data_IF_429212092972
#
_entry.id   IF_429212092972
#
_cell.length_a   1.000
_cell.length_b   1.000
_cell.length_c   1.000
_cell.angle_alpha   90.00
_cell.angle_beta   90.00
_cell.angle_gamma   90.00
#
_symmetry.space_group_name_H-M   'P 1'
#
loop_
_entity.id
_entity.type
_entity.pdbx_description
1 polymer ?
#
# COMPACT_ATOMS: atom_id res chain seq x y z
N UNK A 1 -42.29 2.02 -0.81
CA UNK A 1 -41.29 2.58 -1.43
C UNK A 1 -40.27 1.85 -0.18
N UNK A 2 -39.82 0.74 -0.30
CA UNK A 2 -39.07 0.29 -0.09
C UNK A 2 -38.00 0.17 -0.27
N UNK A 3 -37.33 0.68 1.34
CA UNK A 3 -35.88 1.62 1.28
C UNK A 3 -34.75 -0.09 1.31
N UNK A 4 -34.20 -0.82 0.19
CA UNK A 4 -33.75 -1.60 0.14
C UNK A 4 -32.28 -0.55 1.09
N UNK A 5 -32.02 -1.41 1.96
CA UNK A 5 -30.99 -0.96 2.72
C UNK A 5 -29.11 -1.74 1.59
N UNK A 6 -29.00 -0.74 1.61
CA UNK A 6 -27.50 -1.36 0.62
C UNK A 6 -26.78 -1.75 2.21
N UNK A 7 -26.81 -3.00 2.76
CA UNK A 7 -25.82 -3.25 3.97
C UNK A 7 -24.92 -4.25 3.43
N UNK A 8 -24.06 -3.14 2.85
CA UNK A 8 -22.29 -4.07 3.39
C UNK A 8 -21.58 -3.21 4.12
N UNK A 9 -21.86 -3.73 5.58
CA UNK A 9 -21.47 -3.85 6.81
C UNK A 9 -20.13 -3.13 6.72
N UNK A 10 -19.26 -1.82 7.18
CA UNK A 10 -18.22 -1.50 7.06
C UNK A 10 -17.15 -2.52 7.59
N UNK A 11 -17.54 -3.55 8.74
CA UNK A 11 -17.22 -4.77 9.21
C UNK A 11 -16.48 -5.83 8.38
N UNK A 12 -17.39 -5.51 7.23
CA UNK A 12 -16.94 -7.32 6.30
C UNK A 12 -16.07 -6.94 4.80
N UNK A 13 -15.64 -5.81 4.95
CA UNK A 13 -14.31 -5.57 4.28
C UNK A 13 -12.77 -6.00 4.67
N UNK A 14 -12.31 -6.46 3.57
CA UNK A 14 -10.58 -7.09 3.95
C UNK A 14 -9.79 -5.83 3.95
N UNK A 15 -9.09 -5.10 5.16
CA UNK A 15 -8.19 -4.07 5.86
C UNK A 15 -6.70 -4.89 5.31
N UNK A 16 -6.48 -4.27 4.07
CA UNK A 16 -4.76 -3.83 4.33
C UNK A 16 -4.12 -2.97 4.98
N UNK A 17 -3.68 -3.40 6.15
CA UNK A 17 -3.54 -2.49 7.53
C UNK A 17 -2.55 -2.29 7.29
N UNK A 18 -1.28 -2.66 6.87
CA UNK A 18 0.31 -2.17 6.85
C UNK A 18 1.05 -2.29 5.19
N UNK A 19 1.07 -1.36 4.53
CA UNK A 19 1.81 -1.70 3.31
C UNK A 19 2.89 -0.54 3.09
N UNK A 20 3.93 0.11 2.17
CA UNK A 20 4.32 1.06 2.19
C UNK A 20 4.52 1.56 0.19
N UNK A 21 4.92 2.32 -0.31
CA UNK A 21 4.97 3.26 -1.38
C UNK A 21 6.19 4.18 -1.74
N UNK A 22 7.13 3.56 -2.82
CA UNK A 22 7.91 4.46 -3.09
C UNK A 22 8.27 4.80 -4.48
N UNK A 23 8.78 6.21 -4.92
CA UNK A 23 9.26 6.65 -6.07
C UNK A 23 10.75 6.76 -5.42
N UNK A 24 11.48 5.98 -6.01
CA UNK A 24 12.83 6.08 -6.28
C UNK A 24 13.46 7.24 -6.05
N UNK A 25 12.76 8.18 -7.60
CA UNK A 25 13.20 9.82 -8.32
C UNK A 25 13.18 10.83 -7.13
N UNK A 26 12.16 10.50 -5.88
CA UNK A 26 11.74 11.56 -4.96
C UNK A 26 12.84 11.04 -3.81
N UNK A 27 12.59 9.55 -3.74
CA UNK A 27 13.54 9.49 -1.68
C UNK A 27 14.17 8.10 -2.20
N UNK A 28 15.51 7.84 -2.06
CA UNK A 28 16.11 6.86 -2.13
C UNK A 28 15.66 5.65 -0.89
N UNK A 29 16.35 4.68 -0.93
CA UNK A 29 15.71 3.34 -0.25
C UNK A 29 17.09 2.85 0.40
N UNK A 30 17.70 3.68 0.87
CA UNK A 30 19.26 3.10 1.22
C UNK A 30 19.04 1.12 2.19
N UNK A 31 18.22 1.46 2.55
CA UNK A 31 17.67 -0.01 3.05
C UNK A 31 17.92 -0.99 2.83
N UNK A 32 17.88 -1.03 1.05
CA UNK A 32 17.49 -2.02 0.03
C UNK A 32 19.01 -2.17 -0.76
N UNK A 33 19.53 -3.38 0.47
CA UNK A 33 21.10 -3.68 0.34
C UNK A 33 21.11 -5.36 -0.33
N UNK A 34 21.97 -5.82 -0.72
CA UNK A 34 22.50 -7.03 -1.03
C UNK A 34 21.23 -7.69 -2.44
N UNK A 35 21.57 -8.67 -2.97
CA UNK A 35 21.25 -9.76 -3.84
C UNK A 35 19.74 -9.57 -3.45
N UNK A 36 18.90 -10.48 -2.34
CA UNK A 36 18.95 -10.93 -1.70
C UNK A 36 16.87 -9.86 -2.20
N UNK A 37 17.41 -8.55 -1.82
CA UNK A 37 16.86 -7.29 -1.82
C UNK A 37 16.37 -6.80 -2.87
N UNK A 38 17.10 -7.11 -4.31
CA UNK A 38 17.21 -6.72 -5.14
C UNK A 38 15.54 -6.31 -5.95
N UNK A 39 14.58 -7.23 -5.47
CA UNK A 39 13.36 -7.29 -6.63
C UNK A 39 12.71 -5.98 -5.76
N UNK A 40 12.93 -5.73 -4.67
CA UNK A 40 12.35 -4.15 -3.71
C UNK A 40 13.23 -3.38 -4.43
N UNK A 41 14.34 -2.87 -5.25
CA UNK A 41 15.02 -1.64 -5.79
C UNK A 41 14.31 -1.35 -7.04
N UNK A 42 12.97 -0.81 -7.22
CA UNK A 42 11.97 -0.54 -8.19
C UNK A 42 11.20 0.58 -7.63
N UNK A 43 10.46 1.14 -8.09
CA UNK A 43 9.51 1.92 -7.52
C UNK A 43 8.06 1.32 -7.16
N UNK A 44 6.97 1.51 -6.02
CA UNK A 44 5.45 1.06 -6.08
C UNK A 44 4.95 2.22 -5.77
N UNK A 45 4.30 2.80 -6.71
CA UNK A 45 3.20 3.57 -6.37
C UNK A 45 1.64 3.34 -5.66
N UNK A 46 1.10 3.78 -5.84
CA UNK A 46 -0.33 4.46 -5.33
C UNK A 46 -0.79 3.30 -6.14
N UNK A 47 -1.17 3.50 -7.75
CA UNK A 47 -1.95 2.49 -8.68
C UNK A 47 -1.08 1.24 -8.81
N UNK A 48 -0.10 0.50 -8.43
CA UNK A 48 0.60 -0.76 -8.24
C UNK A 48 -0.26 -0.90 -7.01
N UNK A 49 -0.17 -0.78 -5.83
CA UNK A 49 -1.24 -0.53 -4.84
C UNK A 49 -2.76 -1.28 -5.10
N UNK A 50 -3.27 0.09 -5.56
CA UNK A 50 -4.75 0.18 -6.35
C UNK A 50 -4.76 -1.22 -6.81
N UNK A 51 -4.52 -1.51 -7.70
CA UNK A 51 -4.33 -2.89 -8.79
C UNK A 51 -4.20 -3.82 -8.11
N UNK A 52 -2.84 -4.43 -7.10
CA UNK A 52 -3.37 -5.40 -6.52
C UNK A 52 -4.08 -5.40 -5.10
N UNK A 53 -4.54 -4.31 -4.37
CA UNK A 53 -5.59 -4.42 -3.52
C UNK A 53 -7.04 -4.67 -4.28
N UNK A 54 -7.60 -4.55 -5.44
CA UNK A 54 -8.41 -5.00 -6.38
C UNK A 54 -8.49 -6.17 -6.65
N UNK A 55 -7.30 -6.83 -6.94
CA UNK A 55 -6.90 -8.11 -7.11
C UNK A 55 -7.06 -9.42 -6.19
N UNK A 56 -6.62 -8.40 -4.73
CA UNK A 56 -6.62 -9.35 -3.51
C UNK A 56 -7.91 -8.86 -2.69
N UNK A 57 -8.94 -8.56 -3.10
CA UNK A 57 -10.24 -8.33 -2.42
C UNK A 57 -10.11 -7.23 -1.26
N UNK A 58 -9.20 -6.99 -1.79
CA UNK A 58 -8.97 -5.34 -0.28
C UNK A 58 -9.51 -4.70 -0.87
N UNK A 59 -10.47 -3.62 0.76
CA UNK A 59 -11.89 -2.47 0.03
C UNK A 59 -11.10 -1.84 0.70
N UNK A 60 -10.12 -1.64 1.87
CA UNK A 60 -9.65 -0.54 2.35
C UNK A 60 -8.29 -0.49 3.02
N UNK A 61 -7.84 0.55 2.79
CA UNK A 61 -5.99 0.24 3.50
C UNK A 61 -5.44 1.25 3.98
N UNK A 62 -4.49 0.78 4.82
CA UNK A 62 -3.52 2.07 5.72
C UNK A 62 -2.52 1.96 5.25
N UNK A 63 -1.75 3.28 4.43
CA UNK A 63 -0.74 3.89 4.02
C UNK A 63 -0.02 4.09 5.49
N UNK A 64 1.36 3.49 5.61
CA UNK A 64 2.01 3.43 6.59
C UNK A 64 3.39 4.14 5.99
N UNK A 65 3.44 5.36 6.49
CA UNK A 65 5.42 5.46 6.03
C UNK A 65 6.49 6.18 7.48
N UNK A 66 7.42 5.49 7.38
CA UNK A 66 8.33 5.69 7.94
C UNK A 66 9.68 6.45 7.37
N UNK A 67 9.40 7.95 7.88
CA UNK A 67 11.08 8.41 7.46
C UNK A 67 12.06 8.50 8.26
N UNK A 68 13.57 7.62 7.76
CA UNK A 68 14.19 7.91 8.77
C UNK A 68 14.64 8.99 9.08
N UNK A 69 14.76 9.77 10.13
CA UNK A 69 14.75 11.34 10.36
C UNK A 69 16.55 11.76 10.30
N UNK A 70 17.29 10.89 9.21
CA UNK A 70 18.41 11.12 8.95
C UNK A 70 18.51 11.95 7.35
N UNK A 71 17.46 11.06 6.55
CA UNK A 71 18.05 11.15 5.13
C UNK A 71 17.21 12.38 4.84
N UNK A 72 17.86 13.56 4.30
CA UNK A 72 17.67 14.72 4.03
C UNK A 72 17.45 14.83 2.68
#
# INVERSE_FOLDING_TARGET
MEVTAMEGNTAEGVIDAHHHVWDLSVRDQDWITGPELAPLRRDFLLADLESEAQAAGVTATVLVQTIDPGST
#
